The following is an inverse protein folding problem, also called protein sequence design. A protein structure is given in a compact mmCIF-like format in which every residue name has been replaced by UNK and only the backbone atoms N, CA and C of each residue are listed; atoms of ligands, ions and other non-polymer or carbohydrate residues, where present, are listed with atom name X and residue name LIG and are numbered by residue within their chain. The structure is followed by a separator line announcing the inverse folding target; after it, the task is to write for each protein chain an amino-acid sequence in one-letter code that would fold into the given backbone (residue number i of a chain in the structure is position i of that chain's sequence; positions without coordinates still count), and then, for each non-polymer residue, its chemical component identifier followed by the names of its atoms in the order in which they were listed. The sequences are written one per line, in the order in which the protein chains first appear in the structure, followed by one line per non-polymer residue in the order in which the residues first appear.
data_IF_847255450107
#
_entry.id   IF_847255450107
#
_cell.length_a   1.000
_cell.length_b   1.000
_cell.length_c   1.000
_cell.angle_alpha   90.00
_cell.angle_beta   90.00
_cell.angle_gamma   90.00
#
_symmetry.space_group_name_H-M   'P 1'
#
loop_
_entity.id
_entity.type
_entity.pdbx_description
1 polymer ?
#
# COMPACT_ATOMS: atom_id res chain seq x y z
N UNK A 1 -58.38 14.98 -4.73
CA UNK A 1 -57.02 15.61 -5.19
C UNK A 1 -56.18 15.80 -4.23
N UNK A 2 -54.68 15.78 -4.24
CA UNK A 2 -53.88 15.90 -3.07
C UNK A 2 -53.79 15.21 -2.04
N UNK A 3 -53.81 15.12 -0.93
CA UNK A 3 -53.21 14.78 0.62
C UNK A 3 -54.92 14.83 1.36
N UNK A 4 -55.72 14.83 0.75
CA UNK A 4 -57.05 14.59 1.49
C UNK A 4 -58.10 13.80 0.86
N UNK A 5 -58.98 13.22 1.85
CA UNK A 5 -59.87 12.04 1.40
C UNK A 5 -60.92 12.34 2.55
N UNK A 6 -62.19 11.54 2.19
CA UNK A 6 -63.70 12.37 2.69
C UNK A 6 -63.76 10.94 2.77
N UNK A 7 -64.49 10.30 4.13
CA UNK A 7 -65.02 9.32 4.20
C UNK A 7 -66.45 9.63 4.71
N UNK A 8 -67.49 9.07 3.72
CA UNK A 8 -68.72 9.03 3.33
C UNK A 8 -69.39 9.18 4.76
N UNK A 9 -69.38 7.50 5.46
CA UNK A 9 -69.70 7.27 6.68
C UNK A 9 -68.88 6.42 7.07
N UNK A 10 -68.85 6.62 8.61
CA UNK A 10 -68.14 5.51 9.42
C UNK A 10 -68.71 4.88 10.62
N UNK A 11 -68.64 3.63 10.23
CA UNK A 11 -69.95 3.56 11.36
C UNK A 11 -68.97 3.04 12.81
N UNK A 12 -69.52 2.46 13.39
CA UNK A 12 -69.26 2.62 14.75
C UNK A 12 -68.08 0.96 14.89
N UNK A 13 -66.71 1.34 15.16
CA UNK A 13 -65.94 0.18 15.07
C UNK A 13 -65.32 0.31 14.39
N UNK A 14 -65.48 0.79 13.30
CA UNK A 14 -65.38 0.66 11.37
C UNK A 14 -63.64 1.78 11.77
N UNK A 15 -63.29 0.86 10.57
CA UNK A 15 -61.10 1.65 10.61
C UNK A 15 -61.78 1.88 9.02
N UNK A 16 -61.07 2.64 8.57
CA UNK A 16 -60.72 3.21 7.28
C UNK A 16 -58.83 2.94 7.44
N UNK A 17 -57.65 2.51 6.40
CA UNK A 17 -57.08 2.69 6.50
C UNK A 17 -56.79 3.72 4.65
N UNK A 18 -55.43 4.38 5.22
CA UNK A 18 -54.49 5.32 4.36
C UNK A 18 -53.69 5.03 4.02
N UNK A 19 -52.70 4.71 2.98
CA UNK A 19 -51.61 4.29 2.78
C UNK A 19 -50.65 5.10 1.22
N UNK A 20 -49.80 5.60 1.71
CA UNK A 20 -48.89 6.23 0.44
C UNK A 20 -47.54 6.22 0.98
N UNK A 21 -46.42 5.97 -0.27
CA UNK A 21 -44.91 6.41 0.03
C UNK A 21 -44.75 7.84 -0.50
N UNK A 22 -43.74 7.98 1.24
CA UNK A 22 -42.99 9.03 0.84
C UNK A 22 -41.51 9.14 0.29
N UNK A 23 -40.96 9.69 -0.95
CA UNK A 23 -39.56 9.57 -0.79
C UNK A 23 -38.97 10.79 -0.21
N UNK A 24 -38.09 10.35 0.21
CA UNK A 24 -36.80 11.54 1.23
C UNK A 24 -35.98 12.09 0.06
N UNK A 25 -36.23 13.65 0.22
CA UNK A 25 -35.80 14.51 -0.89
C UNK A 25 -33.58 14.44 -0.58
N UNK A 26 -33.02 14.01 -1.77
CA UNK A 26 -31.91 13.98 -2.07
C UNK A 26 -31.49 15.19 -1.15
N UNK A 27 -32.14 16.08 -1.18
CA UNK A 27 -31.58 17.38 -0.58
C UNK A 27 -32.07 17.53 0.98
N UNK A 28 -32.25 16.32 1.69
CA UNK A 28 -32.69 16.48 2.96
C UNK A 28 -31.24 16.30 3.64
N UNK A 29 -31.11 17.12 4.38
CA UNK A 29 -30.09 17.09 5.70
C UNK A 29 -30.16 15.79 6.26
N UNK A 30 -28.93 15.18 6.62
CA UNK A 30 -28.63 14.29 7.70
C UNK A 30 -28.64 14.63 9.18
N UNK A 31 -29.50 13.90 9.90
CA UNK A 31 -30.03 14.16 11.43
C UNK A 31 -30.58 14.82 11.44
N UNK A 32 -31.35 15.63 10.14
CA UNK A 32 -32.48 16.31 10.07
C UNK A 32 -34.02 15.06 10.29
N UNK A 33 -35.19 15.75 10.78
CA UNK A 33 -36.46 14.89 11.52
C UNK A 33 -37.71 15.64 9.77
N UNK A 34 -37.78 14.52 9.17
CA UNK A 34 -38.90 14.68 8.36
C UNK A 34 -40.63 14.30 9.60
N UNK A 35 -41.34 15.57 9.90
CA UNK A 35 -42.06 15.55 10.39
C UNK A 35 -43.51 15.27 9.24
N UNK A 36 -44.19 14.29 9.40
CA UNK A 36 -45.61 13.65 8.90
C UNK A 36 -46.75 14.03 10.04
N UNK A 37 -47.74 15.11 9.34
CA UNK A 37 -48.64 14.90 10.33
C UNK A 37 -50.06 14.55 9.67
N UNK A 38 -50.92 14.11 10.28
CA UNK A 38 -52.44 13.33 9.98
C UNK A 38 -53.33 14.49 10.41
N UNK A 39 -54.45 14.80 9.79
CA UNK A 39 -55.49 15.16 10.37
C UNK A 39 -56.78 14.53 10.01
N UNK A 40 -57.61 14.20 10.99
CA UNK A 40 -58.90 13.98 10.86
C UNK A 40 -60.01 15.05 11.73
N UNK A 41 -60.80 15.07 10.62
CA UNK A 41 -62.06 16.56 11.12
C UNK A 41 -63.51 15.51 11.43
N UNK A 42 -63.91 16.12 12.51
CA UNK A 42 -65.53 15.21 12.32
C UNK A 42 -66.53 16.60 11.64
N UNK A 43 -67.88 16.05 11.72
CA UNK A 43 -68.85 16.53 11.05
C UNK A 43 -69.09 18.11 11.78
N UNK A 44 -68.57 17.81 13.34
CA UNK A 44 -68.74 19.15 14.05
C UNK A 44 -67.89 19.94 14.06
N UNK A 45 -66.90 19.58 13.10
CA UNK A 45 -65.32 20.86 12.65
C UNK A 45 -64.67 20.61 13.85
N UNK A 46 -64.44 19.39 14.98
CA UNK A 46 -63.48 18.78 15.77
C UNK A 46 -61.89 18.24 15.09
N UNK A 47 -60.79 18.61 15.28
CA UNK A 47 -59.98 17.83 14.58
C UNK A 47 -59.16 17.28 15.47
N UNK A 48 -58.68 16.14 14.86
CA UNK A 48 -58.02 15.02 15.39
C UNK A 48 -56.82 15.11 14.97
N UNK A 49 -55.16 14.99 15.44
CA UNK A 49 -54.41 15.18 14.68
C UNK A 49 -53.26 14.46 15.40
N UNK A 50 -52.42 13.90 14.68
CA UNK A 50 -51.22 12.61 15.01
C UNK A 50 -49.82 13.22 14.18
N UNK A 51 -48.74 13.12 14.63
CA UNK A 51 -47.46 13.64 14.24
C UNK A 51 -46.49 11.88 14.21
N UNK A 52 -46.06 11.66 13.47
CA UNK A 52 -45.03 11.13 13.39
C UNK A 52 -43.68 11.77 12.59
N UNK A 53 -42.38 11.44 13.82
CA UNK A 53 -41.15 12.08 12.74
C UNK A 53 -40.42 10.77 12.84
N UNK A 54 -39.63 10.74 11.45
CA UNK A 54 -38.60 9.76 10.65
C UNK A 54 -37.37 10.73 10.37
N UNK A 55 -36.53 10.10 11.06
CA UNK A 55 -34.91 11.00 11.02
C UNK A 55 -34.29 10.74 9.91
N UNK A 56 -33.69 11.25 9.03
CA UNK A 56 -32.84 11.37 7.65
C UNK A 56 -31.50 10.58 8.00
N UNK A 57 -31.24 9.76 7.87
CA UNK A 57 -29.94 8.96 8.07
C UNK A 57 -28.86 9.20 6.72
N UNK A 58 -27.32 9.32 6.64
CA UNK A 58 -27.17 9.49 6.01
C UNK A 58 -26.38 7.87 5.56
N UNK A 59 -25.66 7.97 4.54
CA UNK A 59 -25.49 6.93 3.54
C UNK A 59 -23.75 6.30 4.31
N UNK A 60 -23.59 5.09 4.64
CA UNK A 60 -21.99 5.17 4.84
C UNK A 60 -20.99 4.56 3.75
N UNK A 61 -20.17 5.05 3.29
CA UNK A 61 -19.36 4.64 2.16
C UNK A 61 -18.01 4.89 2.58
N UNK A 62 -16.99 3.73 2.56
CA UNK A 62 -15.52 4.20 2.51
C UNK A 62 -15.25 4.02 0.96
N UNK A 63 -13.78 4.28 0.57
CA UNK A 63 -13.00 4.45 -0.49
C UNK A 63 -11.77 4.56 0.03
N UNK A 64 -11.06 3.22 -0.64
CA UNK A 64 -9.84 2.55 -0.70
C UNK A 64 -8.92 2.54 -1.68
N UNK A 65 -7.59 3.34 -1.89
CA UNK A 65 -6.73 3.34 -2.98
C UNK A 65 -5.82 2.78 -2.86
N UNK A 66 -5.21 2.07 -3.67
CA UNK A 66 -3.90 1.21 -3.59
C UNK A 66 -3.05 1.81 -4.63
N UNK A 67 -1.34 2.12 -4.25
CA UNK A 67 -0.36 2.13 -5.78
C UNK A 67 0.62 1.73 -5.12
N UNK A 68 1.88 1.52 -6.41
CA UNK A 68 3.01 0.89 -6.08
C UNK A 68 3.55 1.82 -7.07
N UNK A 69 5.01 2.24 -6.30
CA UNK A 69 5.94 2.98 -7.54
C UNK A 69 6.38 2.58 -8.72
N UNK A 70 6.57 1.00 -8.32
CA UNK A 70 7.43 0.46 -9.53
C UNK A 70 6.91 -0.95 -9.66
N UNK A 71 5.45 -0.78 -11.03
CA UNK A 71 4.91 -2.33 -11.01
C UNK A 71 6.07 -3.25 -11.69
N UNK A 72 6.83 -3.03 -12.07
CA UNK A 72 7.66 -4.21 -12.52
C UNK A 72 9.74 -3.55 -11.66
N UNK A 73 9.76 -4.93 -10.97
CA UNK A 73 11.48 -4.86 -10.40
C UNK A 73 12.07 -6.12 -10.48
N UNK A 74 13.40 -6.17 -9.77
CA UNK A 74 13.88 -7.05 -9.57
C UNK A 74 13.89 -7.64 -8.24
N UNK A 75 14.23 -8.98 -8.32
CA UNK A 75 14.63 -9.68 -6.91
C UNK A 75 15.29 -8.84 -6.00
N UNK A 76 14.62 -8.49 -4.63
CA UNK A 76 15.68 -7.63 -3.57
C UNK A 76 15.86 -6.06 -3.67
N UNK A 77 14.93 -5.36 -5.18
CA UNK A 77 14.39 -3.67 -4.94
C UNK A 77 13.28 -3.62 -3.77
N UNK A 78 13.48 -2.56 -3.50
CA UNK A 78 12.47 -2.02 -2.88
C UNK A 78 11.54 -0.96 -3.48
N UNK A 79 10.40 -1.38 -3.08
CA UNK A 79 9.42 -0.55 -3.36
C UNK A 79 8.27 0.13 -2.79
N UNK A 80 7.94 1.14 -2.67
CA UNK A 80 6.98 2.19 -2.01
C UNK A 80 5.24 2.16 -2.46
N UNK A 81 4.86 1.72 -1.84
CA UNK A 81 3.02 1.69 -1.31
C UNK A 81 2.74 3.06 -1.09
N UNK A 82 1.57 2.98 -1.74
CA UNK A 82 0.57 4.36 -1.15
C UNK A 82 -0.83 3.79 -0.59
N UNK A 83 -1.54 4.17 0.26
CA UNK A 83 -2.25 3.51 0.39
C UNK A 83 -3.43 4.50 0.90
N UNK A 84 -4.43 4.72 0.51
CA UNK A 84 -5.76 5.67 0.80
C UNK A 84 -6.65 5.37 1.49
N UNK A 85 -7.44 5.72 2.46
CA UNK A 85 -8.77 5.13 3.32
C UNK A 85 -9.48 6.14 3.31
N UNK A 86 -10.67 7.01 2.46
CA UNK A 86 -11.03 7.75 2.84
C UNK A 86 -12.38 7.61 3.39
N UNK A 87 -13.23 8.58 3.56
CA UNK A 87 -14.60 8.15 4.25
C UNK A 87 -15.40 9.32 3.00
N UNK A 88 -15.67 8.35 2.12
CA UNK A 88 -16.29 8.95 0.91
C UNK A 88 -18.12 9.48 1.49
N UNK A 89 -18.56 8.71 1.93
CA UNK A 89 -19.65 9.11 3.05
C UNK A 89 -20.45 10.31 3.91
N UNK A 90 -21.52 10.09 3.91
CA UNK A 90 -22.48 10.99 4.51
C UNK A 90 -22.38 10.99 6.34
N UNK A 91 -21.54 9.95 6.55
CA UNK A 91 -21.53 9.76 8.28
C UNK A 91 -20.26 9.67 8.52
N UNK A 92 -20.07 10.17 9.86
CA UNK A 92 -18.74 9.39 10.56
C UNK A 92 -18.81 8.33 10.77
N UNK A 93 -16.95 7.66 10.66
CA UNK A 93 -17.10 6.39 11.15
C UNK A 93 -16.54 6.32 12.10
N UNK A 94 -16.83 5.31 13.20
CA UNK A 94 -15.79 4.84 14.37
C UNK A 94 -14.65 3.64 13.79
N UNK A 95 -13.65 3.36 14.57
CA UNK A 95 -12.88 2.38 14.64
C UNK A 95 -12.76 1.89 13.31
N UNK A 96 -12.11 2.21 11.95
CA UNK A 96 -11.87 1.98 11.25
C UNK A 96 -10.72 0.47 10.98
N UNK A 97 -11.15 -0.49 11.13
CA UNK A 97 -9.73 -1.03 10.89
C UNK A 97 -9.28 -1.42 9.16
N UNK A 98 -7.51 -1.31 8.97
CA UNK A 98 -6.83 -1.67 7.82
C UNK A 98 -6.25 -2.34 7.93
N UNK A 99 -6.05 -3.45 6.75
CA UNK A 99 -5.70 -4.77 6.78
C UNK A 99 -4.85 -4.50 5.74
N UNK A 100 -3.41 -4.64 5.41
CA UNK A 100 -2.88 -4.87 4.43
C UNK A 100 -1.91 -6.29 4.07
N UNK A 101 -3.07 -7.15 3.05
CA UNK A 101 -2.05 -8.41 2.65
C UNK A 101 -1.27 -8.54 1.57
N UNK A 102 -0.36 -8.72 1.96
CA UNK A 102 1.24 -8.52 1.19
C UNK A 102 1.15 -9.82 0.27
N UNK A 103 0.05 -10.69 0.23
CA UNK A 103 0.23 -11.98 -0.83
C UNK A 103 1.77 -12.72 -0.42
N UNK A 104 1.96 -12.82 0.73
CA UNK A 104 2.76 -13.74 1.32
C UNK A 104 4.51 -13.54 1.38
N UNK A 105 4.41 -11.98 1.00
CA UNK A 105 5.76 -11.18 1.63
C UNK A 105 6.09 -11.22 2.80
N UNK A 106 6.73 -11.90 3.14
CA UNK A 106 7.08 -12.05 4.90
C UNK A 106 7.07 -10.41 5.81
N UNK A 107 6.54 -10.04 6.82
CA UNK A 107 6.63 -9.13 7.27
C UNK A 107 8.23 -8.41 7.85
N UNK A 108 9.35 -8.91 7.69
CA UNK A 108 10.04 -8.73 8.07
C UNK A 108 10.69 -7.69 6.57
N UNK A 109 10.20 -8.02 5.54
CA UNK A 109 10.65 -7.38 3.85
C UNK A 109 9.49 -6.00 4.37
N UNK A 110 8.64 -5.82 5.21
CA UNK A 110 8.38 -4.63 5.48
C UNK A 110 9.12 -3.77 6.14
N UNK A 111 9.98 -2.38 5.24
CA UNK A 111 11.09 -1.99 5.98
C UNK A 111 10.30 -0.84 7.08
N UNK A 112 8.98 -0.23 6.29
CA UNK A 112 8.40 1.04 7.48
C UNK A 112 6.71 0.63 7.04
N UNK A 113 6.52 1.48 7.81
CA UNK A 113 4.80 1.85 7.09
C UNK A 113 4.33 2.95 8.68
N UNK A 114 4.07 4.26 8.15
CA UNK A 114 3.61 5.37 8.19
C UNK A 114 2.14 5.89 7.75
N UNK A 115 1.48 6.62 9.05
CA UNK A 115 0.97 7.91 8.21
C UNK A 115 1.61 8.68 7.53
N UNK A 116 1.02 9.02 6.13
CA UNK A 116 1.60 10.55 5.66
C UNK A 116 1.30 11.56 5.88
N UNK A 117 2.23 12.68 5.65
CA UNK A 117 1.72 13.69 6.26
C UNK A 117 0.99 14.82 5.87
N UNK A 118 0.39 13.96 4.46
CA UNK A 118 -0.80 14.77 3.74
C UNK A 118 -1.91 14.17 4.32
N UNK A 119 -2.02 13.68 5.35
CA UNK A 119 -3.41 13.11 5.49
C UNK A 119 -4.33 14.15 6.20
N UNK A 120 -5.09 13.54 5.54
CA UNK A 120 -6.40 14.83 6.38
C UNK A 120 -7.30 14.34 8.14
N UNK A 121 -7.16 12.95 8.05
CA UNK A 121 -7.48 12.78 9.55
C UNK A 121 -7.02 13.51 10.54
N UNK A 122 -7.63 13.39 11.40
CA UNK A 122 -7.24 13.84 12.94
C UNK A 122 -5.85 13.26 12.98
N UNK A 123 -4.76 13.85 13.59
CA UNK A 123 -3.60 13.09 13.56
C UNK A 123 -2.87 13.28 15.19
N UNK A 124 -3.80 13.60 15.59
CA UNK A 124 -3.92 13.66 17.47
C UNK A 124 -3.52 12.19 17.67
N UNK A 125 -2.26 12.30 19.00
CA UNK A 125 -2.74 10.89 19.74
C UNK A 125 -3.31 10.45 19.81
N UNK A 126 -3.14 8.46 19.53
CA UNK A 126 -4.64 7.60 19.20
C UNK A 126 -5.32 7.36 18.69
N UNK A 127 -5.37 8.44 17.70
CA UNK A 127 -6.30 8.56 16.96
C UNK A 127 -5.99 7.56 15.24
N UNK A 128 -4.71 7.52 15.10
CA UNK A 128 -3.93 6.43 14.34
C UNK A 128 -3.18 5.65 15.10
N UNK A 129 -3.04 4.50 14.76
CA UNK A 129 -2.61 3.74 15.44
C UNK A 129 -1.94 2.32 14.21
N UNK A 130 -0.43 2.45 14.36
CA UNK A 130 0.23 1.76 13.43
C UNK A 130 0.36 -0.09 14.13
N UNK A 131 0.33 -1.09 12.96
CA UNK A 131 0.42 -2.43 13.80
C UNK A 131 1.76 -2.65 13.76
N UNK A 132 1.77 -3.30 15.15
CA UNK A 132 3.83 -3.37 15.62
C UNK A 132 3.87 -4.46 14.34
N UNK A 133 3.15 -5.13 13.75
CA UNK A 133 3.83 -5.98 12.32
C UNK A 133 3.87 -5.72 10.85
N UNK A 134 3.56 -4.09 10.93
CA UNK A 134 3.56 -3.02 9.47
C UNK A 134 2.28 -3.78 8.82
N UNK A 135 1.09 -4.51 9.42
CA UNK A 135 0.54 -4.86 7.91
C UNK A 135 -0.84 -4.24 8.07
N UNK A 136 -0.69 -2.79 8.52
CA UNK A 136 -1.98 -2.38 8.80
C UNK A 136 -1.58 -1.04 9.51
N UNK A 137 -3.25 -0.45 9.73
CA UNK A 137 -3.14 0.22 11.15
C UNK A 137 -5.01 0.12 11.31
N UNK A 138 -5.29 1.13 12.71
CA UNK A 138 -6.40 1.31 12.90
C UNK A 138 -6.79 2.85 13.30
N UNK A 139 -7.63 3.03 12.79
CA UNK A 139 -7.96 4.98 12.70
C UNK A 139 -9.50 5.04 13.81
N UNK A 140 -9.25 5.72 14.72
CA UNK A 140 -11.12 5.69 15.94
C UNK A 140 -11.44 6.30 15.57
N UNK A 141 -11.58 7.25 14.64
CA UNK A 141 -12.01 8.22 13.73
C UNK A 141 -11.76 8.68 12.88
N UNK A 142 -12.75 8.50 11.93
CA UNK A 142 -12.59 8.99 10.13
C UNK A 142 -13.59 9.63 10.39
N UNK A 143 -13.76 11.09 10.40
CA UNK A 143 -14.70 11.78 10.15
C UNK A 143 -15.05 12.14 8.45
N UNK A 144 -16.30 12.56 8.06
CA UNK A 144 -17.20 12.72 6.99
C UNK A 144 -15.71 13.36 6.14
N UNK A 145 -15.47 13.16 4.26
CA UNK A 145 -14.69 13.62 3.82
C UNK A 145 -13.04 13.13 4.23
N UNK A 146 -12.67 12.95 5.45
CA UNK A 146 -11.54 12.81 5.63
C UNK A 146 -10.44 11.60 5.24
N UNK A 147 -9.54 11.61 5.47
CA UNK A 147 -8.55 10.47 4.39
C UNK A 147 -7.66 10.32 5.23
N UNK A 148 -7.13 8.81 5.37
CA UNK A 148 -6.00 8.61 6.28
C UNK A 148 -4.85 7.91 4.86
N UNK A 149 -4.18 8.37 4.78
CA UNK A 149 -3.07 7.70 3.64
C UNK A 149 -1.58 7.69 4.73
N UNK A 150 -1.57 6.14 3.93
CA UNK A 150 0.03 5.35 4.57
C UNK A 150 1.00 5.75 3.42
N UNK A 151 2.38 5.39 3.63
CA UNK A 151 3.17 5.76 2.89
C UNK A 151 4.23 4.42 3.84
N UNK A 152 4.32 3.42 2.43
CA UNK A 152 5.65 2.17 3.55
C UNK A 152 6.15 1.64 2.45
N UNK A 153 7.06 1.02 2.36
CA UNK A 153 8.47 0.61 1.88
C UNK A 153 8.54 -0.90 2.07
N UNK A 154 8.52 -1.82 1.04
CA UNK A 154 8.77 -3.43 1.40
C UNK A 154 9.71 -3.63 0.31
N UNK A 155 10.75 -4.39 0.94
CA UNK A 155 11.81 -5.41 0.03
C UNK A 155 10.90 -6.85 -0.86
N UNK A 156 11.17 -6.45 -2.09
CA UNK A 156 11.06 -8.16 -2.81
C UNK A 156 11.80 -8.82 -2.36
N UNK A 157 11.58 -9.95 -1.94
CA UNK A 157 12.47 -11.25 -1.80
C UNK A 157 13.19 -11.79 -2.59
N UNK A 158 14.69 -11.83 -2.01
CA UNK A 158 15.69 -12.25 -2.97
C UNK A 158 15.39 -13.72 -3.75
N UNK A 159 14.75 -14.18 -3.43
CA UNK A 159 14.31 -15.71 -4.26
C UNK A 159 12.93 -15.67 -4.35
N UNK A 160 12.52 -14.20 -4.97
CA UNK A 160 11.56 -14.25 -5.88
C UNK A 160 12.20 -14.72 -7.52
N UNK A 161 11.00 -15.88 -7.98
CA UNK A 161 11.48 -16.38 -9.61
C UNK A 161 10.59 -14.89 -10.65
N UNK A 162 11.48 -15.24 -11.41
CA UNK A 162 11.31 -14.58 -12.56
C UNK A 162 9.74 -14.98 -13.25
N UNK A 163 8.93 -13.93 -13.25
CA UNK A 163 7.90 -14.00 -13.48
C UNK A 163 6.75 -13.77 -12.55
N UNK A 164 7.42 -14.08 -11.38
CA UNK A 164 6.19 -13.83 -9.70
C UNK A 164 5.55 -12.28 -10.05
N UNK A 165 4.34 -12.64 -9.92
CA UNK A 165 3.43 -11.60 -9.07
C UNK A 165 3.06 -11.59 -7.91
N UNK A 166 3.47 -10.22 -7.52
CA UNK A 166 2.93 -9.99 -5.61
C UNK A 166 1.80 -9.00 -6.19
N UNK A 167 0.67 -9.44 -5.60
CA UNK A 167 -0.38 -8.52 -5.96
C UNK A 167 -0.72 -8.17 -4.26
N UNK A 168 -0.71 -7.08 -3.76
CA UNK A 168 -0.76 -6.65 -2.23
C UNK A 168 -2.43 -6.17 -2.41
N UNK A 169 -2.88 -6.58 -1.31
CA UNK A 169 -4.28 -5.84 -1.39
C UNK A 169 -4.49 -5.20 0.21
N UNK A 170 -5.43 -4.29 -0.21
CA UNK A 170 -5.56 -3.46 1.00
C UNK A 170 -7.24 -3.91 1.34
N UNK A 171 -7.88 -3.72 2.44
CA UNK A 171 -9.11 -3.87 3.30
C UNK A 171 -9.36 -3.07 3.97
N UNK A 172 -10.35 -1.82 4.06
CA UNK A 172 -10.83 -1.08 5.50
C UNK A 172 -11.99 -1.70 5.50
N UNK A 173 -12.55 -1.93 6.87
CA UNK A 173 -13.40 -1.83 7.80
C UNK A 173 -13.79 -1.22 8.86
N UNK A 174 -15.01 -0.41 8.59
CA UNK A 174 -15.41 0.39 9.79
C UNK A 174 -16.12 -0.70 11.35
N UNK A 175 -16.83 0.17 12.14
CA UNK A 175 -17.19 -1.14 13.19
C UNK A 175 -18.75 -0.86 12.69
N UNK A 176 -19.38 -0.27 11.83
CA UNK A 176 -20.73 -0.51 11.59
C UNK A 176 -20.64 -1.67 10.14
N UNK A 177 -19.62 -2.12 9.92
CA UNK A 177 -19.47 -3.53 8.72
C UNK A 177 -19.36 -2.58 7.78
N UNK A 178 -19.43 -1.50 7.45
CA UNK A 178 -18.86 -1.02 6.20
C UNK A 178 -17.63 -1.13 5.58
N UNK A 179 -17.31 -1.33 4.47
CA UNK A 179 -15.61 -2.55 3.95
C UNK A 179 -15.92 -1.78 2.64
N UNK A 180 -14.31 -1.58 2.39
CA UNK A 180 -13.82 -0.93 1.31
C UNK A 180 -12.26 -1.74 0.81
N UNK A 181 -12.30 -2.51 -0.22
CA UNK A 181 -10.99 -2.45 -0.76
C UNK A 181 -9.61 -1.93 -2.30
N UNK A 182 -8.88 -1.98 -1.86
CA UNK A 182 -8.37 -1.67 -3.25
C UNK A 182 -6.70 -2.95 -3.59
N UNK A 183 -6.41 -2.89 -4.65
CA UNK A 183 -5.24 -3.68 -5.08
C UNK A 183 -4.38 -3.15 -6.08
N UNK A 184 -2.62 -3.52 -5.75
CA UNK A 184 -1.92 -3.10 -6.96
C UNK A 184 -1.13 -4.58 -6.43
N UNK A 185 -0.13 -4.59 -8.36
CA UNK A 185 0.59 -6.05 -8.16
C UNK A 185 2.13 -5.09 -8.90
N UNK A 186 2.76 -6.14 -8.29
CA UNK A 186 4.44 -6.17 -8.54
C UNK A 186 4.94 -6.97 -9.52
N UNK A 187 5.45 -7.14 -10.54
CA UNK A 187 5.94 -8.13 -11.44
C UNK A 187 7.56 -8.30 -11.27
N UNK A 188 8.04 -9.54 -11.07
CA UNK A 188 9.61 -9.93 -10.68
C UNK A 188 9.76 -9.84 -12.34
N UNK A 189 10.88 -9.35 -13.22
CA UNK A 189 11.25 -9.39 -14.13
C UNK A 189 12.88 -10.12 -13.94
N UNK A 190 13.62 -10.51 -14.84
CA UNK A 190 14.57 -10.98 -15.11
C UNK A 190 16.05 -9.75 -14.52
N UNK A 191 16.86 -10.26 -13.75
CA UNK A 191 17.80 -9.21 -12.89
C UNK A 191 18.78 -9.07 -14.11
N UNK A 192 18.82 -7.62 -14.48
CA UNK A 192 19.98 -7.08 -15.49
C UNK A 192 21.09 -7.31 -14.59
N UNK A 193 22.49 -7.81 -15.52
CA UNK A 193 23.36 -8.02 -15.45
C UNK A 193 24.43 -6.37 -14.80
N UNK A 194 24.68 -6.43 -14.08
CA UNK A 194 25.27 -5.18 -13.44
C UNK A 194 26.64 -5.12 -13.16
N UNK A 195 27.42 -6.23 -13.80
CA UNK A 195 28.82 -6.49 -13.52
C UNK A 195 29.36 -7.29 -14.54
N UNK A 196 30.21 -6.63 -15.58
CA UNK A 196 30.83 -7.54 -16.16
C UNK A 196 32.41 -8.07 -15.55
N UNK A 197 32.81 -9.11 -15.70
CA UNK A 197 33.88 -9.85 -14.82
C UNK A 197 34.75 -10.35 -16.25
N UNK A 198 36.00 -10.19 -16.54
CA UNK A 198 36.80 -10.79 -17.39
C UNK A 198 37.72 -11.13 -16.45
N UNK A 199 38.80 -12.15 -17.14
CA UNK A 199 39.96 -12.83 -16.52
C UNK A 199 40.69 -12.88 -17.70
N UNK A 200 41.98 -12.62 -17.55
CA UNK A 200 43.56 -12.63 -18.51
C UNK A 200 44.53 -13.57 -18.11
N UNK A 201 45.27 -13.96 -19.31
CA UNK A 201 46.54 -14.18 -18.52
C UNK A 201 47.66 -14.31 -19.47
N UNK A 202 48.92 -13.49 -19.21
CA UNK A 202 49.59 -12.79 -20.13
C UNK A 202 50.31 -14.29 -20.88
N UNK A 203 50.24 -15.07 -20.51
CA UNK A 203 50.57 -16.22 -21.92
C UNK A 203 49.64 -17.62 -21.49
N UNK A 204 49.31 -18.28 -22.73
CA UNK A 204 48.44 -19.68 -22.42
C UNK A 204 48.96 -20.86 -22.66
N UNK A 205 50.51 -20.77 -22.84
CA UNK A 205 51.31 -22.10 -22.34
C UNK A 205 52.31 -21.59 -21.16
N UNK A 206 52.74 -22.23 -20.44
CA UNK A 206 54.17 -22.10 -19.17
C UNK A 206 54.61 -23.30 -18.97
N UNK A 207 56.10 -23.17 -18.88
CA UNK A 207 56.24 -24.76 -18.85
C UNK A 207 56.55 -24.86 -17.44
N UNK A 208 56.96 -25.88 -16.53
CA UNK A 208 56.94 -26.06 -14.63
C UNK A 208 57.95 -24.90 -14.28
N UNK A 209 57.41 -24.18 -13.39
CA UNK A 209 57.93 -23.25 -12.03
C UNK A 209 57.99 -22.10 -13.08
N UNK A 210 57.18 -21.72 -14.37
CA UNK A 210 57.13 -20.26 -14.80
C UNK A 210 55.80 -19.68 -14.49
N UNK A 211 56.42 -18.94 -13.58
CA UNK A 211 55.35 -17.63 -13.50
C UNK A 211 54.64 -17.25 -15.23
N UNK A 212 53.27 -17.30 -13.99
CA UNK A 212 52.04 -16.69 -15.44
C UNK A 212 51.57 -15.44 -14.16
N UNK A 213 51.05 -14.47 -15.12
CA UNK A 213 50.15 -13.38 -14.40
C UNK A 213 48.91 -13.53 -14.95
N UNK A 214 48.27 -13.20 -13.88
CA UNK A 214 46.45 -13.07 -14.68
C UNK A 214 46.65 -11.32 -14.13
N UNK A 215 45.06 -11.22 -14.80
CA UNK A 215 44.22 -9.80 -14.94
C UNK A 215 43.28 -10.21 -14.65
N UNK A 216 42.24 -9.64 -13.43
CA UNK A 216 40.98 -10.02 -13.12
C UNK A 216 40.22 -8.52 -13.71
N UNK A 217 39.02 -7.88 -14.41
CA UNK A 217 39.11 -6.73 -14.17
C UNK A 217 37.53 -7.04 -13.88
N UNK A 218 36.81 -6.36 -12.80
CA UNK A 218 35.45 -5.96 -13.01
C UNK A 218 35.10 -4.80 -13.20
N UNK A 219 33.94 -4.66 -13.83
CA UNK A 219 33.22 -3.06 -14.26
C UNK A 219 31.75 -3.73 -14.02
N UNK A 220 31.51 -2.26 -13.54
CA UNK A 220 30.14 -1.95 -12.93
C UNK A 220 29.81 -1.04 -14.59
N UNK A 221 28.08 -2.12 -14.97
CA UNK A 221 27.55 -1.76 -16.43
C UNK A 221 26.24 -1.14 -16.27
N UNK A 222 26.04 -1.08 -15.05
CA UNK A 222 24.56 -0.56 -14.80
C UNK A 222 24.88 1.51 -14.62
N UNK A 223 23.60 1.75 -13.89
CA UNK A 223 23.17 3.53 -13.84
C UNK A 223 23.51 3.74 -12.16
N UNK A 224 23.17 2.75 -11.29
CA UNK A 224 23.52 2.00 -10.11
C UNK A 224 25.18 2.35 -9.36
N UNK A 225 25.05 2.77 -8.29
CA UNK A 225 26.22 2.40 -7.11
C UNK A 225 26.18 0.82 -6.68
N UNK A 226 27.16 0.05 -6.93
CA UNK A 226 26.99 -1.27 -6.37
C UNK A 226 27.87 -1.22 -5.15
N UNK A 227 27.74 -1.56 -4.03
CA UNK A 227 28.19 -1.36 -2.93
C UNK A 227 28.51 -2.82 -2.35
N UNK A 228 29.75 -3.17 -1.64
CA UNK A 228 30.53 -4.63 -1.14
C UNK A 228 30.49 -5.67 -2.36
N UNK A 229 30.72 -5.30 -3.46
CA UNK A 229 31.14 -6.40 -4.51
C UNK A 229 31.99 -6.68 -4.30
N UNK A 230 31.89 -8.31 -4.36
CA UNK A 230 32.65 -9.55 -3.98
C UNK A 230 33.33 -9.89 -4.96
N UNK A 231 34.62 -10.19 -5.01
CA UNK A 231 35.71 -10.91 -5.86
C UNK A 231 36.24 -11.86 -5.67
N UNK A 232 36.29 -13.35 -6.42
CA UNK A 232 36.75 -14.46 -5.65
C UNK A 232 37.75 -15.10 -6.89
N UNK A 233 38.97 -15.80 -6.56
CA UNK A 233 39.79 -16.70 -7.57
C UNK A 233 39.72 -17.97 -6.75
N UNK A 234 39.62 -19.22 -7.39
CA UNK A 234 40.08 -20.43 -7.54
C UNK A 234 41.31 -21.22 -6.94
N UNK A 235 42.71 -19.91 -7.47
CA UNK A 235 43.96 -20.15 -6.62
C UNK A 235 44.29 -19.70 -5.55
N UNK A 236 45.02 -20.32 -4.71
CA UNK A 236 45.31 -19.91 -3.46
C UNK A 236 46.66 -18.65 -3.65
N UNK A 237 46.36 -17.79 -4.41
CA UNK A 237 46.90 -16.53 -4.74
C UNK A 237 46.72 -15.05 -3.88
N UNK A 238 47.53 -14.14 -3.29
CA UNK A 238 47.12 -13.20 -3.29
C UNK A 238 46.60 -11.86 -4.20
N UNK A 239 45.20 -11.54 -4.34
CA UNK A 239 45.00 -10.18 -4.96
C UNK A 239 45.78 -9.25 -5.08
N UNK A 240 46.18 -8.70 -5.59
CA UNK A 240 46.61 -6.89 -5.66
C UNK A 240 45.80 -6.12 -6.51
N UNK A 241 45.02 -4.91 -5.90
CA UNK A 241 44.46 -3.77 -6.58
C UNK A 241 45.43 -3.00 -7.22
N UNK A 242 45.17 -3.09 -8.68
CA UNK A 242 46.42 -2.10 -9.82
C UNK A 242 45.21 -0.78 -10.26
N UNK A 243 43.80 -0.71 -9.75
CA UNK A 243 43.19 0.70 -9.68
C UNK A 243 42.87 1.38 -8.31
N UNK A 244 43.02 2.65 -8.18
CA UNK A 244 42.84 3.51 -7.45
C UNK A 244 41.62 3.59 -6.93
N UNK A 245 40.23 4.33 -7.49
CA UNK A 245 39.71 4.66 -7.60
C UNK A 245 38.27 4.46 -6.27
N UNK A 246 38.45 2.55 -5.64
CA UNK A 246 37.69 2.10 -5.29
C UNK A 246 38.28 1.62 -3.90
N UNK A 247 37.69 2.28 -2.66
CA UNK A 247 38.22 1.12 -1.53
C UNK A 247 37.97 -0.23 -1.67
N UNK A 248 38.91 -1.10 -1.41
CA UNK A 248 38.81 -2.71 -1.65
C UNK A 248 39.75 -3.07 -0.41
N UNK A 249 39.13 -4.22 0.39
CA UNK A 249 39.74 -4.85 1.20
C UNK A 249 39.92 -5.55 0.56
N UNK A 250 41.58 -6.71 0.82
CA UNK A 250 41.69 -7.68 0.21
C UNK A 250 42.38 -8.60 1.20
N UNK A 251 41.35 -9.77 0.96
CA UNK A 251 41.89 -11.22 1.74
C UNK A 251 42.33 -12.36 1.31
N UNK A 252 44.03 -12.78 0.90
CA UNK A 252 44.39 -13.80 0.20
C UNK A 252 43.46 -13.68 -1.56
N UNK A 253 43.23 -14.78 -1.64
CA UNK A 253 42.34 -14.48 -2.88
C UNK A 253 40.72 -14.28 -2.97
N UNK A 254 40.53 -13.35 -2.89
CA UNK A 254 39.39 -12.33 -2.22
C UNK A 254 39.84 -11.15 -1.90
N UNK A 255 38.44 -10.17 -2.47
CA UNK A 255 38.42 -8.77 -2.34
C UNK A 255 36.59 -8.61 -2.38
N UNK A 256 36.71 -7.16 -1.49
CA UNK A 256 35.45 -6.84 -1.32
C UNK A 256 35.76 -5.66 -2.25
N UNK A 257 35.03 -4.95 -3.23
CA UNK A 257 35.18 -3.91 -3.46
C UNK A 257 34.03 -2.59 -2.83
N UNK A 258 34.07 -2.08 -1.90
CA UNK A 258 33.34 -1.08 -0.93
C UNK A 258 32.30 -0.32 -1.77
N UNK A 259 32.70 0.60 -2.59
CA UNK A 259 31.63 1.21 -3.64
C UNK A 259 32.65 1.00 -4.88
N UNK A 260 31.44 0.56 -5.81
CA UNK A 260 31.67 0.58 -7.37
C UNK A 260 30.91 1.29 -8.24
N UNK A 261 31.30 2.42 -8.83
CA UNK A 261 30.42 3.51 -9.62
C UNK A 261 29.89 3.35 -10.54
N UNK A 262 28.83 3.78 -11.67
CA UNK A 262 28.71 3.43 -12.54
C UNK A 262 29.53 3.70 -13.28
N UNK A 263 29.68 2.37 -14.69
CA UNK A 263 31.01 2.98 -15.95
C UNK A 263 32.30 2.62 -14.56
N UNK A 264 32.70 2.27 -13.45
CA UNK A 264 33.76 2.36 -12.62
C UNK A 264 34.73 0.83 -13.02
N UNK A 265 35.79 0.81 -13.34
CA UNK A 265 36.41 -0.67 -13.12
C UNK A 265 37.47 -0.24 -12.42
N UNK A 266 37.43 -2.09 -11.70
CA UNK A 266 38.28 -2.31 -10.60
C UNK A 266 39.47 -3.09 -11.29
N UNK A 267 40.21 -3.29 -11.26
CA UNK A 267 41.15 -4.09 -11.62
C UNK A 267 42.67 -4.74 -10.72
N UNK A 268 42.30 -6.38 -10.93
CA UNK A 268 43.45 -7.00 -9.60
C UNK A 268 43.89 -7.79 -10.70
N UNK A 269 45.53 -7.81 -9.52
CA UNK A 269 46.57 -8.72 -10.74
C UNK A 269 47.02 -9.59 -9.79
N UNK A 270 47.75 -10.88 -10.04
CA UNK A 270 48.60 -11.49 -9.12
C UNK A 270 49.59 -12.54 -10.00
N UNK A 271 50.43 -13.08 -9.82
CA UNK A 271 51.25 -14.14 -9.93
C UNK A 271 51.42 -15.55 -9.38
N UNK A 272 50.98 -16.22 -10.29
CA UNK A 272 51.15 -18.00 -10.34
C UNK A 272 52.05 -19.00 -10.67
#
# INVERSE_FOLDING_TARGET
SGNTATIGTLNPNETVIFEYDYTVPSSAAVGSKITNTAKAIDPKNKEYIVTKEVEVVGTPKLAVKKTVDKPIVEAGDIVTYTLSVKNSGETDFANVAIDDNMAGIPAANVMSFALDPSSTVDQSAGNVTIKSDKTGANVVSLKKGKEAKFTYKVKIPLNSNVGKVWTNTATATAADGTTANDNCSVTVKAMTDKIVIDKTADKNKAKKNETVKYTITVKNISSEILNNVKVSDSLNVTLVQKTSNSTVVISGNTATIGTLNPNETVIFEYEY
#
